data_IF_933452337280
#
_entry.id   IF_933452337280
#
_cell.length_a   1.000
_cell.length_b   1.000
_cell.length_c   1.000
_cell.angle_alpha   90.00
_cell.angle_beta   90.00
_cell.angle_gamma   90.00
#
_symmetry.space_group_name_H-M   'P 1'
#
loop_
_entity.id
_entity.type
_entity.pdbx_description
1 polymer ?
#
# COMPACT_ATOMS: atom_id res chain seq x y z
N UNK A 1 -39.56 5.09 -7.09
CA UNK A 1 -39.11 6.84 -7.31
C UNK A 1 -38.16 7.18 -6.03
N UNK A 2 -36.74 7.02 -6.31
CA UNK A 2 -35.87 7.72 -5.06
C UNK A 2 -35.36 9.17 -6.23
N UNK A 3 -35.91 10.09 -5.41
CA UNK A 3 -35.58 11.22 -6.00
C UNK A 3 -34.38 11.77 -5.96
N UNK A 4 -33.46 11.18 -6.80
CA UNK A 4 -31.89 11.33 -6.44
C UNK A 4 -31.57 12.65 -7.23
N UNK A 5 -31.38 13.65 -6.59
CA UNK A 5 -30.98 14.98 -7.35
C UNK A 5 -29.00 14.90 -6.89
N UNK A 6 -28.43 14.80 -8.20
CA UNK A 6 -27.18 14.93 -7.71
C UNK A 6 -26.51 15.78 -7.20
N UNK A 7 -27.23 17.52 -7.36
CA UNK A 7 -26.64 17.96 -6.53
C UNK A 7 -26.22 18.22 -5.27
N UNK A 8 -26.98 17.38 -4.35
CA UNK A 8 -27.01 17.35 -3.24
C UNK A 8 -26.20 15.88 -2.70
N UNK A 9 -25.66 15.04 -3.49
CA UNK A 9 -24.98 14.04 -2.67
C UNK A 9 -23.59 13.88 -3.61
N UNK A 10 -22.71 13.53 -2.81
CA UNK A 10 -21.20 13.23 -3.25
C UNK A 10 -20.87 11.49 -3.91
N UNK A 11 -20.30 11.06 -5.26
CA UNK A 11 -19.96 9.94 -5.72
C UNK A 11 -19.31 9.00 -4.52
N UNK A 12 -18.97 9.40 -3.15
CA UNK A 12 -17.59 8.46 -2.33
C UNK A 12 -19.01 7.87 -1.45
N UNK A 13 -20.00 8.63 -1.15
CA UNK A 13 -21.19 8.00 -0.17
C UNK A 13 -21.93 7.04 -0.76
N UNK A 14 -21.58 6.21 -1.59
CA UNK A 14 -22.20 5.14 -2.61
C UNK A 14 -21.72 3.80 -2.38
N UNK A 15 -22.07 3.14 -2.00
CA UNK A 15 -21.12 1.70 -1.83
C UNK A 15 -21.81 0.50 -3.28
N UNK A 16 -22.38 0.67 -3.83
CA UNK A 16 -22.99 0.18 -5.02
C UNK A 16 -24.03 0.86 -5.49
N UNK A 17 -24.84 0.80 -6.53
CA UNK A 17 -25.96 1.31 -7.22
C UNK A 17 -26.64 0.08 -7.54
N UNK A 18 -28.07 -0.05 -6.94
CA UNK A 18 -29.20 -1.14 -7.69
C UNK A 18 -29.80 -0.71 -8.63
N UNK A 19 -29.55 -0.96 -9.76
CA UNK A 19 -30.72 -0.83 -11.08
C UNK A 19 -31.57 -2.18 -11.24
N UNK A 20 -32.92 -1.58 -11.14
CA UNK A 20 -33.91 -2.24 -11.47
C UNK A 20 -35.24 -2.21 -12.59
N UNK A 21 -36.07 -1.97 -12.47
CA UNK A 21 -36.84 -1.23 -13.56
C UNK A 21 -37.19 0.60 -13.36
N UNK A 22 -36.52 1.01 -13.94
CA UNK A 22 -37.08 2.73 -14.19
C UNK A 22 -38.27 3.02 -14.80
N UNK A 23 -38.69 3.87 -13.86
CA UNK A 23 -40.43 4.52 -14.28
C UNK A 23 -40.02 5.86 -14.91
N UNK A 24 -38.72 6.64 -14.76
CA UNK A 24 -38.34 7.38 -15.44
C UNK A 24 -36.87 7.31 -16.37
N UNK A 25 -37.22 7.15 -17.56
CA UNK A 25 -36.04 7.21 -18.54
C UNK A 25 -35.19 8.50 -18.31
N UNK A 26 -35.53 9.31 -18.23
CA UNK A 26 -34.85 11.09 -18.82
C UNK A 26 -33.88 11.20 -17.37
N UNK A 27 -34.60 10.81 -16.26
CA UNK A 27 -34.03 10.99 -14.44
C UNK A 27 -32.88 10.02 -14.90
N UNK A 28 -33.02 8.49 -15.09
CA UNK A 28 -32.13 8.29 -14.89
C UNK A 28 -30.54 7.99 -15.80
N UNK A 29 -30.99 8.45 -16.75
CA UNK A 29 -30.05 9.19 -17.86
C UNK A 29 -29.07 9.83 -17.22
N UNK A 30 -29.61 10.84 -17.06
CA UNK A 30 -28.46 12.44 -16.30
C UNK A 30 -27.92 11.76 -15.12
N UNK A 31 -28.65 10.74 -14.00
CA UNK A 31 -28.09 10.00 -13.08
C UNK A 31 -27.27 9.38 -13.26
N UNK A 32 -26.72 8.29 -14.41
CA UNK A 32 -26.09 8.06 -15.27
C UNK A 32 -24.44 8.74 -15.38
N UNK A 33 -24.85 9.72 -16.32
CA UNK A 33 -23.98 10.40 -16.81
C UNK A 33 -23.47 11.36 -15.55
N UNK A 34 -24.09 11.79 -14.29
CA UNK A 34 -23.35 12.04 -13.78
C UNK A 34 -22.25 11.22 -13.05
N UNK A 35 -23.02 9.79 -12.88
CA UNK A 35 -22.38 8.61 -12.13
C UNK A 35 -20.80 8.44 -13.07
N UNK A 36 -20.69 8.29 -14.26
CA UNK A 36 -19.66 8.46 -15.07
C UNK A 36 -18.67 9.63 -15.32
N UNK A 37 -18.92 10.59 -14.80
CA UNK A 37 -18.45 11.78 -14.76
C UNK A 37 -17.63 11.89 -13.50
N UNK A 38 -17.69 10.25 -12.40
CA UNK A 38 -16.29 10.10 -11.38
C UNK A 38 -15.55 9.10 -12.02
N UNK A 39 -14.08 9.52 -11.08
CA UNK A 39 -12.90 8.99 -11.55
C UNK A 39 -13.18 7.40 -10.83
N UNK A 40 -13.55 7.11 -10.09
CA UNK A 40 -13.81 6.09 -9.63
C UNK A 40 -15.45 5.83 -8.88
N UNK A 41 -16.27 5.55 -10.27
CA UNK A 41 -17.85 5.09 -9.84
C UNK A 41 -18.15 4.08 -9.00
N UNK A 42 -19.07 3.81 -7.96
CA UNK A 42 -19.26 3.12 -7.40
C UNK A 42 -20.04 1.81 -8.25
N UNK A 43 -19.87 0.74 -8.42
CA UNK A 43 -20.27 -0.57 -9.45
C UNK A 43 -21.94 -0.75 -9.26
N UNK A 44 -22.22 -0.97 -10.44
CA UNK A 44 -23.82 -0.86 -10.48
C UNK A 44 -24.18 -2.07 -10.61
N UNK A 45 -25.10 -2.20 -10.05
CA UNK A 45 -25.36 -4.42 -9.58
C UNK A 45 -26.94 -4.03 -10.60
N UNK A 46 -26.64 -4.15 -11.89
CA UNK A 46 -28.23 -4.79 -13.10
C UNK A 46 -28.68 -5.62 -13.05
N UNK A 47 -30.28 -5.84 -12.43
CA UNK A 47 -30.73 -6.87 -12.39
C UNK A 47 -31.51 -7.43 -13.60
N UNK A 48 -31.54 -6.53 -14.56
CA UNK A 48 -32.28 -6.74 -15.87
C UNK A 48 -31.02 -6.16 -17.13
N UNK A 49 -31.27 -6.93 -18.21
CA UNK A 49 -30.63 -6.25 -19.73
C UNK A 49 -28.55 -6.90 -19.50
N UNK A 50 -27.96 -6.55 -20.79
CA UNK A 50 -26.83 -6.90 -20.71
C UNK A 50 -25.65 -5.53 -20.03
N UNK A 51 -24.72 -5.97 -19.05
CA UNK A 51 -24.05 -5.10 -18.53
C UNK A 51 -23.16 -4.37 -19.49
N UNK A 52 -22.54 -4.75 -21.06
CA UNK A 52 -22.30 -4.31 -21.58
C UNK A 52 -22.93 -2.81 -22.23
N UNK A 53 -23.75 -3.33 -22.80
CA UNK A 53 -25.15 -2.83 -23.64
C UNK A 53 -25.56 -1.63 -22.55
N UNK A 54 -25.47 -1.51 -21.48
CA UNK A 54 -26.04 -0.70 -20.26
C UNK A 54 -24.65 0.46 -20.03
N UNK A 55 -22.77 -0.24 -20.26
CA UNK A 55 -21.90 0.19 -19.75
C UNK A 55 -22.22 1.52 -21.35
N UNK A 56 -22.22 0.85 -22.33
CA UNK A 56 -21.65 1.37 -23.46
C UNK A 56 -23.46 2.97 -23.47
N UNK A 57 -24.53 2.61 -23.26
CA UNK A 57 -24.97 3.83 -22.85
C UNK A 57 -25.12 4.45 -21.78
N UNK A 58 -24.54 4.63 -20.87
CA UNK A 58 -24.18 5.59 -19.85
C UNK A 58 -22.84 6.02 -19.70
N UNK A 59 -21.78 5.48 -21.01
CA UNK A 59 -20.29 6.02 -20.86
C UNK A 59 -19.34 5.47 -18.93
N UNK A 60 -19.87 4.16 -18.75
CA UNK A 60 -19.40 2.82 -17.77
C UNK A 60 -18.99 1.93 -18.51
N UNK A 61 -17.49 1.90 -17.58
CA UNK A 61 -16.41 0.83 -18.30
C UNK A 61 -17.52 -0.66 -17.58
N UNK A 62 -17.73 -1.46 -18.65
CA UNK A 62 -18.17 -2.90 -18.62
C UNK A 62 -18.07 -3.55 -16.97
N UNK A 63 -16.53 -3.58 -16.87
CA UNK A 63 -16.16 -4.29 -15.38
C UNK A 63 -16.64 -3.29 -13.83
N UNK A 64 -17.28 -2.41 -14.16
CA UNK A 64 -18.18 -1.56 -13.24
C UNK A 64 -19.55 -1.63 -12.91
N UNK A 65 -20.00 -2.71 -13.93
CA UNK A 65 -21.43 -3.21 -14.28
C UNK A 65 -21.17 -4.71 -13.72
N UNK A 66 -22.05 -5.07 -12.90
CA UNK A 66 -22.02 -6.51 -12.16
C UNK A 66 -23.22 -6.80 -12.60
N UNK A 67 -24.37 -8.43 -12.94
CA UNK A 67 -25.17 -8.78 -12.99
C UNK A 67 -25.62 -9.18 -11.55
N UNK A 68 -27.15 -8.88 -11.00
CA UNK A 68 -27.82 -9.59 -10.36
C UNK A 68 -28.89 -10.26 -10.30
N UNK A 69 -28.84 -11.60 -10.18
CA UNK A 69 -30.13 -12.40 -10.60
C UNK A 69 -31.21 -12.69 -9.96
N UNK A 70 -32.16 -12.81 -10.26
CA UNK A 70 -33.28 -12.43 -9.79
C UNK A 70 -34.21 -14.35 -9.99
N UNK A 71 -34.70 -14.65 -8.54
CA UNK A 71 -34.89 -14.26 -7.66
C UNK A 71 -33.75 -14.01 -6.71
N UNK A 72 -33.72 -13.18 -6.34
CA UNK A 72 -32.42 -12.39 -5.20
C UNK A 72 -32.40 -13.01 -4.24
N UNK A 73 -31.15 -13.36 -3.57
CA UNK A 73 -30.49 -14.54 -3.02
C UNK A 73 -29.67 -13.86 -2.03
N UNK A 74 -29.80 -14.10 -0.88
CA UNK A 74 -28.80 -13.32 0.09
C UNK A 74 -27.65 -13.17 0.35
N UNK A 75 -27.19 -14.61 -0.26
CA UNK A 75 -25.46 -15.10 -0.20
C UNK A 75 -25.13 -14.27 -1.71
N UNK A 76 -25.99 -13.99 -2.53
CA UNK A 76 -25.59 -13.83 -3.71
C UNK A 76 -25.30 -11.87 -3.47
N UNK A 77 -26.62 -11.02 -2.95
CA UNK A 77 -26.28 -9.97 -2.50
C UNK A 77 -25.35 -9.14 -1.62
N UNK A 78 -24.78 -10.53 -0.29
CA UNK A 78 -23.32 -10.45 0.69
C UNK A 78 -22.05 -10.59 -0.36
N UNK A 79 -22.12 -11.18 -1.58
CA UNK A 79 -20.74 -11.76 -2.28
C UNK A 79 -20.70 -10.47 -3.05
N UNK A 80 -21.72 -9.39 -3.59
CA UNK A 80 -21.78 -8.60 -4.62
C UNK A 80 -21.47 -7.67 -3.98
N UNK A 81 -21.63 -7.12 -2.70
CA UNK A 81 -21.36 -6.20 -1.54
C UNK A 81 -20.54 -6.01 -0.76
N UNK A 82 -19.68 -7.48 -0.45
CA UNK A 82 -18.21 -7.93 0.04
C UNK A 82 -17.51 -7.61 -1.27
N UNK A 83 -17.73 -7.54 -2.80
CA UNK A 83 -16.77 -7.76 -3.71
C UNK A 83 -16.70 -5.43 -4.20
N UNK A 84 -18.13 -5.07 -3.32
CA UNK A 84 -17.60 -3.28 -3.91
C UNK A 84 -16.96 -3.02 -2.65
N UNK A 85 -17.28 -3.44 -1.77
CA UNK A 85 -16.38 -3.22 -0.60
C UNK A 85 -15.19 -2.82 -0.55
N UNK A 86 -14.25 -4.44 -1.16
CA UNK A 86 -13.14 -4.47 -1.33
C UNK A 86 -12.74 -3.77 -2.39
N UNK A 87 -13.42 -3.38 -3.76
CA UNK A 87 -13.16 -2.52 -4.63
C UNK A 87 -13.42 -1.17 -4.52
N UNK A 88 -13.61 -0.88 -3.26
CA UNK A 88 -13.92 0.72 -2.64
C UNK A 88 -12.58 0.97 -1.76
N UNK A 89 -12.24 -0.31 -1.27
CA UNK A 89 -11.01 -0.25 -0.11
C UNK A 89 -9.76 -0.41 -0.87
N UNK A 90 -9.75 -0.74 -2.12
CA UNK A 90 -8.59 -0.59 -3.48
C UNK A 90 -8.40 0.75 -3.83
N UNK A 91 -9.62 1.26 -4.09
CA UNK A 91 -9.65 2.46 -4.93
C UNK A 91 -9.23 3.39 -4.02
N UNK A 92 -10.22 3.52 -2.48
CA UNK A 92 -9.66 4.26 -1.16
C UNK A 92 -8.21 4.39 -0.98
N UNK A 93 -7.78 3.09 -1.00
CA UNK A 93 -6.05 3.14 -0.60
C UNK A 93 -5.30 3.60 -2.23
N UNK A 94 -5.70 3.86 -3.33
CA UNK A 94 -5.11 4.21 -4.52
C UNK A 94 -5.36 5.68 -4.68
N UNK A 95 -6.34 6.21 -4.04
CA UNK A 95 -6.65 8.01 -4.41
C UNK A 95 -6.55 8.09 -2.93
N UNK A 96 -6.14 8.07 -1.94
CA UNK A 96 -5.28 8.36 -0.30
C UNK A 96 -4.04 7.98 -0.59
N UNK A 97 -3.32 7.63 -1.51
CA UNK A 97 -2.19 7.49 -1.40
C UNK A 97 -2.10 8.54 -2.94
N UNK A 98 -2.62 9.30 -3.32
CA UNK A 98 -2.25 10.43 -4.31
C UNK A 98 -2.13 11.91 -3.63
N UNK A 99 -2.33 11.97 -2.09
CA UNK A 99 -1.56 13.36 -1.36
C UNK A 99 -0.85 13.55 -0.85
N UNK A 100 -0.14 12.55 -0.54
CA UNK A 100 0.69 12.77 0.74
C UNK A 100 1.70 11.74 0.16
N UNK A 101 2.73 11.41 -0.75
CA UNK A 101 3.77 10.53 -1.29
C UNK A 101 4.65 11.16 -0.86
N UNK A 102 5.05 10.62 0.29
CA UNK A 102 6.47 11.11 1.43
C UNK A 102 6.45 10.85 2.84
N UNK A 103 7.68 11.11 3.55
CA UNK A 103 7.95 11.46 4.73
C UNK A 103 6.96 12.53 5.05
N UNK A 104 5.90 12.91 5.93
CA UNK A 104 5.47 13.74 6.71
C UNK A 104 6.32 14.89 7.76
N UNK A 105 5.80 16.12 7.20
CA UNK A 105 7.38 16.41 8.36
C UNK A 105 7.59 18.38 7.18
N UNK A 106 8.37 18.99 8.02
CA UNK A 106 9.37 19.88 7.47
C UNK A 106 10.26 20.18 8.11
N UNK A 107 10.81 19.65 8.97
CA UNK A 107 11.87 19.31 9.70
C UNK A 107 12.92 19.30 8.49
N UNK A 108 14.47 19.86 9.06
CA UNK A 108 15.51 19.92 8.03
C UNK A 108 15.77 18.74 7.65
N UNK A 109 15.76 17.58 8.66
CA UNK A 109 16.07 16.16 8.35
C UNK A 109 15.09 15.41 7.14
N UNK A 110 13.78 16.08 7.22
CA UNK A 110 12.60 15.33 6.17
C UNK A 110 13.26 16.48 4.86
N UNK A 111 12.99 17.19 5.23
CA UNK A 111 13.62 17.89 3.73
C UNK A 111 14.71 17.44 3.19
N UNK A 112 15.64 17.11 3.45
CA UNK A 112 16.87 16.41 2.97
C UNK A 112 16.59 14.96 2.61
N UNK A 113 15.52 14.35 3.20
CA UNK A 113 15.07 13.05 2.88
C UNK A 113 14.55 13.36 1.78
N UNK A 114 13.25 14.50 1.81
CA UNK A 114 12.42 13.94 0.18
C UNK A 114 13.77 15.16 -0.77
N UNK A 115 14.99 15.75 -0.74
CA UNK A 115 15.60 16.09 -1.92
C UNK A 115 16.19 14.62 -2.32
N UNK A 116 17.08 13.74 -1.26
CA UNK A 116 17.33 12.47 -1.76
C UNK A 116 16.11 11.31 -2.10
N UNK A 117 15.04 11.33 -2.08
CA UNK A 117 13.89 10.46 -2.65
C UNK A 117 13.68 11.55 -4.19
N UNK A 118 13.65 12.40 -4.41
CA UNK A 118 13.64 13.12 -5.23
C UNK A 118 14.66 12.67 -7.04
N UNK A 119 16.02 12.96 -6.09
CA UNK A 119 17.02 12.71 -6.40
C UNK A 119 17.33 11.30 -7.34
N UNK A 120 16.70 10.24 -6.23
CA UNK A 120 17.20 8.80 -6.40
C UNK A 120 16.23 8.20 -7.21
N UNK A 121 14.69 8.77 -7.24
CA UNK A 121 13.81 8.19 -8.12
C UNK A 121 13.93 8.29 -9.50
N UNK A 122 15.09 9.20 -9.89
CA UNK A 122 14.85 9.27 -11.47
C UNK A 122 15.88 8.07 -12.06
N UNK A 123 16.19 8.05 -11.09
CA UNK A 123 17.22 6.11 -11.29
C UNK A 123 16.98 4.84 -11.29
N UNK A 124 17.35 4.01 -12.43
CA UNK A 124 17.10 2.77 -11.73
C UNK A 124 17.59 2.14 -10.68
N UNK A 125 18.49 2.29 -10.20
CA UNK A 125 19.90 2.10 -8.85
C UNK A 125 19.04 1.26 -7.62
N UNK A 126 19.62 0.61 -7.19
CA UNK A 126 19.65 0.19 -5.93
C UNK A 126 19.66 0.89 -5.07
N UNK A 127 18.28 1.08 -3.99
CA UNK A 127 18.19 1.86 -2.67
C UNK A 127 18.21 1.71 -1.58
N UNK A 128 19.53 1.23 -0.40
CA UNK A 128 19.40 0.66 0.55
C UNK A 128 18.59 1.55 1.94
N UNK A 129 17.44 1.39 2.62
CA UNK A 129 16.75 2.41 3.12
C UNK A 129 17.26 2.17 4.63
N UNK A 130 18.24 2.80 5.61
CA UNK A 130 18.21 2.29 6.66
C UNK A 130 17.04 3.31 7.92
N UNK A 131 17.14 2.34 8.90
CA UNK A 131 16.96 3.67 10.28
C UNK A 131 15.63 2.31 11.28
N UNK A 132 15.46 3.17 12.35
CA UNK A 132 14.79 2.26 13.58
C UNK A 132 13.73 1.57 13.32
N UNK A 133 13.38 1.05 14.02
CA UNK A 133 11.74 0.07 13.35
C UNK A 133 10.57 1.38 13.50
N UNK A 134 9.88 1.47 12.63
CA UNK A 134 8.60 2.18 13.07
C UNK A 134 8.66 3.71 12.67
N UNK A 135 9.81 3.91 11.56
CA UNK A 135 10.57 5.28 11.09
C UNK A 135 9.72 6.08 10.21
N UNK A 136 8.56 4.60 9.13
CA UNK A 136 7.97 4.95 7.96
C UNK A 136 9.32 4.30 6.63
N UNK A 137 10.10 3.42 7.05
CA UNK A 137 10.74 3.15 5.81
C UNK A 137 10.11 2.43 4.46
N UNK A 138 9.07 2.30 4.64
CA UNK A 138 7.91 1.63 3.45
C UNK A 138 7.41 3.14 2.42
N UNK A 139 7.46 4.23 3.02
CA UNK A 139 6.89 5.84 3.04
C UNK A 139 7.88 6.26 1.79
N UNK A 140 9.06 5.83 2.15
CA UNK A 140 10.55 6.25 1.68
C UNK A 140 10.33 5.24 0.32
N UNK A 141 10.21 4.24 0.31
CA UNK A 141 10.14 2.98 -0.86
C UNK A 141 9.14 3.26 -1.75
N UNK A 142 7.53 3.68 -1.23
CA UNK A 142 6.65 4.33 -2.32
C UNK A 142 6.77 5.60 -2.44
N UNK A 143 7.65 6.72 -1.90
CA UNK A 143 7.94 7.71 -2.77
C UNK A 143 8.69 7.71 -3.49
N UNK A 144 9.71 7.08 -3.88
CA UNK A 144 10.58 6.42 -4.60
C UNK A 144 10.23 6.17 -5.92
N UNK A 145 9.37 4.79 -5.64
CA UNK A 145 8.45 4.27 -6.35
C UNK A 145 7.67 5.25 -7.51
N UNK A 146 7.01 5.99 -6.58
CA UNK A 146 5.44 6.94 -7.24
C UNK A 146 6.52 8.17 -7.92
N UNK A 147 8.03 8.39 -7.59
CA UNK A 147 8.61 9.73 -8.19
C UNK A 147 9.56 9.11 -9.04
N UNK A 148 9.45 8.00 -9.66
CA UNK A 148 9.76 7.05 -10.73
C UNK A 148 9.54 7.09 -11.69
N UNK A 149 10.33 6.84 -13.45
CA UNK A 149 10.10 6.29 -14.83
C UNK A 149 9.02 5.23 -14.28
N UNK A 150 9.17 4.10 -12.97
CA UNK A 150 8.44 3.72 -12.61
C UNK A 150 6.55 3.31 -12.45
N UNK A 151 6.21 4.79 -12.25
CA UNK A 151 5.12 4.90 -10.99
C UNK A 151 3.74 4.50 -11.50
N UNK A 152 3.98 4.02 -13.01
CA UNK A 152 2.29 3.39 -13.40
C UNK A 152 2.75 2.02 -13.41
N UNK A 153 4.23 1.49 -12.94
CA UNK A 153 4.10 -0.50 -12.53
C UNK A 153 3.93 -0.84 -11.16
N UNK A 154 3.87 -1.92 -11.21
CA UNK A 154 3.34 -2.31 -10.06
C UNK A 154 4.36 -2.12 -8.52
N UNK A 155 3.79 -1.41 -7.69
CA UNK A 155 4.69 -1.71 -6.39
C UNK A 155 4.34 -2.86 -5.53
N UNK A 156 5.69 -4.04 -5.27
CA UNK A 156 5.32 -5.44 -4.21
C UNK A 156 6.30 -4.68 -3.09
N UNK A 157 5.81 -5.40 -2.03
CA UNK A 157 6.43 -5.75 -0.70
C UNK A 157 6.63 -6.61 -0.44
N UNK A 158 7.20 -7.01 0.24
CA UNK A 158 7.27 -8.15 0.94
C UNK A 158 8.59 -7.47 2.43
N UNK A 159 7.86 -8.79 3.25
CA UNK A 159 8.83 -9.01 4.36
C UNK A 159 10.05 -9.85 4.90
N UNK A 160 10.82 -9.57 4.73
CA UNK A 160 12.03 -10.81 4.94
C UNK A 160 12.08 -11.42 6.17
N UNK A 161 11.81 -10.80 6.88
CA UNK A 161 11.22 -11.33 8.60
C UNK A 161 10.31 -11.78 9.27
N UNK A 162 9.20 -11.66 8.63
CA UNK A 162 7.72 -12.25 9.30
C UNK A 162 7.88 -13.46 8.46
N UNK A 163 8.19 -14.16 7.31
CA UNK A 163 8.09 -15.30 6.46
C UNK A 163 8.96 -16.26 7.15
N UNK A 164 8.53 -17.30 7.35
CA UNK A 164 9.31 -18.41 7.73
C UNK A 164 10.21 -18.46 6.57
N UNK A 165 11.81 -18.95 6.46
CA UNK A 165 12.53 -19.28 5.17
C UNK A 165 12.26 -20.01 4.35
N UNK A 166 11.77 -21.26 4.79
CA UNK A 166 11.38 -22.41 3.66
C UNK A 166 10.27 -21.38 3.09
N UNK A 167 9.34 -20.83 3.54
CA UNK A 167 8.38 -20.06 2.54
C UNK A 167 8.69 -18.91 1.83
N UNK A 168 10.06 -18.33 2.30
CA UNK A 168 10.00 -16.93 2.06
C UNK A 168 10.57 -17.38 0.17
N UNK A 169 11.34 -18.05 0.02
CA UNK A 169 11.67 -19.13 -1.40
C UNK A 169 10.49 -18.64 -2.29
N UNK A 170 9.25 -19.41 -1.87
CA UNK A 170 8.42 -19.87 -2.86
C UNK A 170 7.67 -18.45 -2.69
N UNK A 171 7.34 -17.63 -1.66
CA UNK A 171 7.08 -16.03 -1.93
C UNK A 171 7.94 -15.17 -3.11
N UNK A 172 9.16 -15.24 -3.30
CA UNK A 172 10.05 -14.39 -3.64
C UNK A 172 10.00 -14.65 -5.17
N UNK A 173 10.55 -15.89 -5.15
CA UNK A 173 10.88 -16.38 -6.34
C UNK A 173 9.51 -17.27 -7.91
N UNK A 174 8.62 -17.37 -6.34
CA UNK A 174 7.39 -18.73 -6.90
C UNK A 174 7.65 -20.32 -6.78
N UNK A 175 6.65 -21.15 -7.03
CA UNK A 175 7.27 -22.42 -7.18
C UNK A 175 6.18 -23.03 -8.43
N UNK A 176 7.18 -23.71 -8.65
CA UNK A 176 5.99 -25.14 -9.65
C UNK A 176 4.83 -26.20 -9.14
N UNK A 177 4.09 -26.50 -9.76
CA UNK A 177 3.46 -27.29 -8.83
C UNK A 177 4.19 -28.96 -8.48
N UNK A 178 3.93 -29.36 -7.74
CA UNK A 178 5.03 -30.37 -6.79
C UNK A 178 6.30 -29.77 -6.54
N UNK A 179 6.51 -28.84 -6.08
CA UNK A 179 7.78 -28.28 -5.81
C UNK A 179 8.30 -28.56 -3.95
N UNK A 180 6.84 -28.81 -3.56
CA UNK A 180 7.40 -29.43 -2.57
C UNK A 180 5.91 -30.10 -2.08
N UNK A 181 5.84 -30.67 -0.55
CA UNK A 181 4.63 -31.07 -0.28
C UNK A 181 3.64 -29.80 -0.12
N UNK A 182 2.43 -29.92 -0.62
CA UNK A 182 1.25 -29.16 -0.24
C UNK A 182 1.42 -27.54 -1.90
N UNK A 183 2.21 -28.03 -2.53
CA UNK A 183 2.19 -27.36 -3.85
C UNK A 183 1.39 -28.05 -4.93
N UNK A 184 0.12 -27.67 -4.83
CA UNK A 184 -1.16 -28.03 -5.48
C UNK A 184 -1.67 -27.47 -6.93
N UNK A 185 -0.64 -25.84 -6.94
CA UNK A 185 -0.99 -25.34 -8.46
C UNK A 185 0.68 -24.35 -8.34
N UNK A 186 0.62 -24.19 -9.39
CA UNK A 186 2.05 -23.10 -9.69
C UNK A 186 1.41 -21.54 -9.06
N UNK A 187 2.74 -21.23 -8.66
CA UNK A 187 2.18 -19.76 -7.94
C UNK A 187 3.54 -18.79 -8.79
N UNK A 188 2.85 -17.51 -9.11
CA UNK A 188 4.00 -16.51 -8.88
C UNK A 188 4.44 -15.74 -7.93
N UNK A 189 6.06 -15.92 -8.13
CA UNK A 189 6.46 -15.01 -7.01
C UNK A 189 6.54 -13.64 -7.00
N UNK A 190 7.21 -13.05 -6.06
CA UNK A 190 6.99 -11.06 -6.22
C UNK A 190 7.82 -10.66 -6.93
N UNK A 191 9.11 -11.62 -7.85
CA UNK A 191 9.67 -11.04 -8.75
C UNK A 191 9.12 -10.86 -10.06
N UNK A 192 8.33 -12.01 -10.19
CA UNK A 192 7.21 -11.90 -11.37
C UNK A 192 6.22 -10.58 -11.15
N UNK A 193 5.46 -10.92 -10.11
CA UNK A 193 4.68 -9.80 -9.50
C UNK A 193 5.18 -8.42 -10.08
N UNK A 194 6.38 -8.19 -9.77
CA UNK A 194 6.65 -6.79 -9.80
C UNK A 194 7.45 -6.41 -11.20
N UNK A 195 7.51 -7.00 -12.28
CA UNK A 195 8.22 -7.12 -13.13
C UNK A 195 7.54 -5.68 -13.96
N UNK A 196 8.29 -5.16 -14.85
CA UNK A 196 8.06 -3.45 -15.19
C UNK A 196 7.91 -2.43 -13.79
N UNK A 197 8.19 -3.03 -12.57
CA UNK A 197 7.95 -1.63 -11.74
C UNK A 197 9.19 -2.15 -10.24
N UNK A 198 8.23 -1.94 -9.07
CA UNK A 198 9.12 -2.10 -7.88
C UNK A 198 9.46 -3.01 -6.79
N UNK A 199 10.12 -3.76 -6.33
CA UNK A 199 10.03 -4.63 -5.27
C UNK A 199 10.71 -4.04 -3.91
N UNK A 200 10.09 -3.98 -2.74
CA UNK A 200 10.57 -3.37 -1.88
C UNK A 200 11.22 -4.68 -0.64
N UNK A 201 12.23 -5.23 -0.37
CA UNK A 201 12.58 -5.79 0.33
C UNK A 201 12.79 -5.45 1.61
N UNK A 202 11.86 -5.58 2.60
CA UNK A 202 11.61 -5.35 3.86
C UNK A 202 11.95 -6.18 4.79
N UNK A 203 12.99 -5.72 5.79
CA UNK A 203 13.71 -6.64 7.06
C UNK A 203 14.67 -6.95 6.32
N UNK A 204 15.08 -6.89 5.08
CA UNK A 204 16.25 -7.52 5.00
C UNK A 204 17.65 -8.37 5.28
N UNK A 205 17.76 -7.33 6.85
CA UNK A 205 18.65 -7.92 7.70
C UNK A 205 18.15 -9.66 8.31
N UNK A 206 17.06 -9.44 8.12
CA UNK A 206 16.54 -10.66 8.71
C UNK A 206 16.55 -11.83 8.17
N UNK A 207 16.95 -11.93 6.58
CA UNK A 207 17.04 -13.06 5.56
C UNK A 207 18.09 -14.24 6.20
N UNK A 208 17.93 -14.96 5.75
CA UNK A 208 18.52 -16.24 5.87
C UNK A 208 19.95 -16.33 4.94
N UNK A 209 21.13 -17.24 4.97
CA UNK A 209 22.36 -16.79 4.42
C UNK A 209 21.69 -18.08 3.23
N UNK A 210 21.40 -18.87 3.14
CA UNK A 210 20.84 -19.51 2.15
C UNK A 210 20.39 -18.31 0.95
N UNK A 211 18.91 -17.75 1.14
CA UNK A 211 18.21 -16.64 0.76
C UNK A 211 19.10 -15.53 0.11
N UNK A 212 20.02 -15.19 1.12
CA UNK A 212 21.26 -14.12 0.67
C UNK A 212 22.00 -14.29 -0.53
N UNK A 213 22.43 -15.60 -0.66
CA UNK A 213 22.75 -16.31 -2.15
C UNK A 213 21.99 -15.68 -3.38
N UNK A 214 20.96 -16.75 -3.04
CA UNK A 214 19.67 -16.32 -4.40
C UNK A 214 19.31 -15.05 -4.86
N UNK A 215 19.17 -14.46 -3.82
CA UNK A 215 18.82 -12.66 -3.85
C UNK A 215 20.05 -12.61 -4.65
N UNK A 216 20.89 -12.47 -4.67
CA UNK A 216 22.33 -11.91 -4.59
C UNK A 216 22.48 -12.46 -6.64
N UNK A 217 22.08 -13.36 -6.49
CA UNK A 217 22.70 -13.94 -7.88
C UNK A 217 21.27 -13.67 -9.19
N UNK A 218 19.70 -13.11 -8.51
CA UNK A 218 18.62 -12.34 -8.84
C UNK A 218 19.31 -10.94 -9.65
N UNK A 219 19.89 -10.17 -7.97
CA UNK A 219 20.11 -8.86 -9.17
C UNK A 219 21.49 -9.02 -9.72
N UNK A 220 22.13 -10.18 -9.23
CA UNK A 220 23.42 -9.67 -10.80
C UNK A 220 23.06 -10.20 -12.25
N UNK A 221 22.17 -11.19 -12.18
CA UNK A 221 21.79 -11.92 -13.55
C UNK A 221 20.74 -11.34 -14.14
N UNK A 222 19.83 -10.74 -13.20
CA UNK A 222 18.63 -9.89 -13.41
C UNK A 222 17.70 -11.38 -14.22
N UNK A 223 17.58 -12.28 -13.57
CA UNK A 223 17.34 -13.52 -13.68
C UNK A 223 16.91 -14.46 -12.64
N UNK A 224 16.02 -15.12 -12.35
CA UNK A 224 15.75 -16.49 -11.15
C UNK A 224 14.98 -17.85 -12.06
N UNK A 225 15.00 -18.42 -11.08
CA UNK A 225 13.97 -19.72 -11.80
C UNK A 225 12.99 -20.06 -10.03
N UNK A 226 11.90 -20.22 -10.55
CA UNK A 226 10.86 -20.89 -10.07
C UNK A 226 11.63 -22.30 -8.55
N UNK A 227 10.99 -22.20 -7.65
CA UNK A 227 11.30 -23.47 -6.78
C UNK A 227 10.55 -24.38 -7.66
N UNK A 228 11.60 -25.79 -7.50
CA UNK A 228 10.97 -26.94 -8.06
C UNK A 228 10.88 -26.98 -10.00
N UNK A 229 11.39 -25.69 -10.61
CA UNK A 229 11.57 -25.50 -11.71
C UNK A 229 12.79 -25.33 -12.72
N UNK A 230 12.75 -25.55 -13.66
CA UNK A 230 14.31 -25.29 -14.23
C UNK A 230 14.38 -24.25 -15.45
N UNK A 231 13.16 -23.34 -15.71
CA UNK A 231 13.24 -22.72 -16.46
C UNK A 231 13.58 -20.85 -16.36
N UNK A 232 14.50 -20.58 -16.53
CA UNK A 232 14.91 -19.29 -16.56
C UNK A 232 13.86 -18.32 -16.82
N UNK A 233 13.50 -17.05 -15.93
CA UNK A 233 12.83 -16.23 -16.08
C UNK A 233 13.57 -14.22 -16.09
N UNK A 234 13.75 -13.81 -17.13
CA UNK A 234 13.81 -12.30 -16.87
C UNK A 234 12.79 -11.67 -16.25
N UNK A 235 13.82 -11.00 -15.34
CA UNK A 235 12.96 -9.59 -14.67
C UNK A 235 13.63 -8.53 -14.93
N UNK A 236 12.51 -7.50 -14.69
CA UNK A 236 12.87 -6.06 -15.27
C UNK A 236 12.20 -5.15 -13.82
N UNK A 237 13.15 -5.38 -13.02
CA UNK A 237 12.60 -4.83 -11.37
C UNK A 237 13.58 -3.89 -10.77
N UNK A 238 13.49 -2.82 -10.43
CA UNK A 238 13.81 -2.34 -9.60
C UNK A 238 13.62 -2.52 -8.04
N UNK A 239 14.73 -2.51 -7.43
CA UNK A 239 14.61 -3.13 -5.92
C UNK A 239 15.09 -2.15 -5.13
N UNK A 240 14.48 -2.06 -3.82
CA UNK A 240 14.73 -1.39 -2.72
C UNK A 240 14.54 -1.64 -1.64
N UNK A 241 15.66 -2.18 -0.63
CA UNK A 241 16.01 -2.52 0.41
C UNK A 241 15.87 -1.97 1.24
N UNK A 242 15.12 -2.76 2.97
CA UNK A 242 14.89 -1.76 3.92
C UNK A 242 15.03 -2.66 5.05
N UNK A 243 15.99 -2.11 6.49
CA UNK A 243 16.45 -2.99 7.09
C UNK A 243 16.18 -1.71 8.55
N UNK A 244 16.17 -2.65 9.91
CA UNK A 244 16.41 -1.55 10.85
C UNK A 244 17.73 -2.23 11.87
N UNK A 245 18.03 -2.99 10.99
CA UNK A 245 19.24 -3.57 11.41
C UNK A 245 20.81 -3.58 11.01
N UNK A 246 21.93 -2.83 11.96
CA UNK A 246 23.24 -2.57 11.38
C UNK A 246 24.08 -4.06 10.51
N UNK A 247 24.05 -3.80 9.47
CA UNK A 247 24.28 -5.09 8.37
C UNK A 247 25.79 -5.30 8.32
N UNK A 248 26.63 -4.23 9.16
CA UNK A 248 27.84 -3.86 9.24
C UNK A 248 28.50 -5.05 10.26
N UNK A 249 27.55 -4.73 11.42
CA UNK A 249 27.76 -5.67 12.64
C UNK A 249 27.20 -7.04 11.92
N UNK A 250 26.31 -7.00 11.44
CA UNK A 250 25.87 -8.68 11.16
C UNK A 250 26.97 -9.44 10.25
N UNK A 251 27.23 -8.82 9.06
CA UNK A 251 28.57 -9.36 8.58
C UNK A 251 29.87 -9.94 9.55
N UNK A 252 30.42 -8.79 10.48
CA UNK A 252 31.26 -9.00 11.36
C UNK A 252 31.10 -10.49 12.36
N UNK A 253 29.46 -10.47 12.37
CA UNK A 253 28.89 -12.09 12.76
C UNK A 253 28.35 -13.23 12.08
N UNK A 254 29.14 -12.83 11.04
CA UNK A 254 28.93 -14.15 9.73
C UNK A 254 27.14 -14.36 9.62
N UNK A 255 26.36 -13.52 9.94
CA UNK A 255 24.66 -13.48 9.41
C UNK A 255 24.26 -12.60 8.63
N UNK A 256 25.29 -11.83 7.86
CA UNK A 256 24.94 -10.93 6.37
C UNK A 256 26.09 -11.10 5.85
N UNK A 257 26.10 -11.53 4.66
CA UNK A 257 27.24 -11.78 3.25
C UNK A 257 27.31 -9.94 3.14
N UNK A 258 28.58 -9.96 2.90
CA UNK A 258 29.81 -8.78 2.25
C UNK A 258 29.12 -8.43 1.20
N UNK A 259 29.32 -9.35 0.48
CA UNK A 259 28.99 -9.38 -1.36
C UNK A 259 27.23 -8.73 -1.31
N UNK A 260 26.86 -9.14 -0.83
CA UNK A 260 25.06 -8.93 -1.13
C UNK A 260 25.26 -7.64 -0.56
N UNK A 261 25.83 -7.07 0.80
CA UNK A 261 25.80 -5.91 1.11
C UNK A 261 25.72 -4.48 0.08
N UNK A 262 27.57 -4.80 -0.72
CA UNK A 262 28.04 -4.22 -1.38
C UNK A 262 26.99 -4.33 -2.64
N UNK A 263 26.04 -5.17 -3.07
CA UNK A 263 25.26 -4.83 -4.18
C UNK A 263 24.12 -4.08 -3.48
N UNK A 264 23.60 -4.19 -2.82
CA UNK A 264 22.54 -3.14 -1.86
C UNK A 264 23.19 -1.84 -2.01
N UNK A 265 23.84 -1.55 -1.19
CA UNK A 265 23.90 -0.50 -0.85
C UNK A 265 24.96 0.69 -1.90
N UNK A 266 24.37 0.74 -3.32
CA UNK A 266 24.55 1.72 -3.79
C UNK A 266 24.27 3.13 -3.70
N UNK A 267 22.90 3.19 -3.31
CA UNK A 267 22.40 4.66 -2.60
C UNK A 267 21.66 4.41 -1.43
N UNK A 268 22.68 4.47 -0.11
CA UNK A 268 21.89 4.68 0.94
C UNK A 268 21.23 5.93 1.65
N UNK A 269 20.15 5.75 2.02
CA UNK A 269 19.09 6.57 2.25
C UNK A 269 18.25 6.21 4.38
N UNK A 270 19.19 6.92 4.98
CA UNK A 270 18.79 7.07 6.10
C UNK A 270 17.97 7.81 6.78
N UNK A 271 16.71 7.15 7.98
CA UNK A 271 15.74 7.59 8.47
C UNK A 271 15.55 7.97 9.43
N UNK A 272 15.65 9.46 9.98
CA UNK A 272 15.68 9.91 10.76
C UNK A 272 14.87 9.42 12.15
N UNK A 273 14.99 9.44 13.41
CA UNK A 273 14.13 8.59 14.32
C UNK A 273 13.20 9.91 15.26
N UNK A 274 12.02 9.67 15.21
CA UNK A 274 10.58 10.45 15.56
C UNK A 274 11.70 11.54 16.24
N UNK A 275 12.41 11.07 17.71
CA UNK A 275 13.44 11.75 18.71
C UNK A 275 14.08 13.63 18.43
N UNK A 276 14.91 12.71 16.37
CA UNK A 276 15.86 13.87 15.95
C UNK A 276 14.77 14.68 15.21
N UNK A 277 13.59 14.74 14.75
CA UNK A 277 12.74 15.04 13.98
C UNK A 277 11.41 15.68 14.97
N UNK A 278 11.82 16.31 16.48
CA UNK A 278 9.87 16.17 17.17
C UNK A 278 9.45 17.42 16.46
N UNK A 279 9.94 18.50 16.05
CA UNK A 279 8.99 19.38 15.24
C UNK A 279 8.32 18.94 14.61
N UNK A 280 8.22 18.16 13.70
CA UNK A 280 7.13 17.05 12.78
C UNK A 280 6.05 16.43 13.58
N UNK A 281 6.75 16.35 14.93
CA UNK A 281 5.17 15.74 15.73
C UNK A 281 4.00 16.02 15.41
N UNK A 282 3.43 17.73 15.50
CA UNK A 282 2.34 17.79 15.68
C UNK A 282 1.56 17.84 14.15
N UNK A 283 2.36 17.47 13.16
CA UNK A 283 1.79 17.20 11.58
C UNK A 283 1.70 16.15 11.38
N UNK A 284 2.65 15.15 12.15
CA UNK A 284 2.50 13.58 11.86
C UNK A 284 1.52 13.47 13.06
N UNK A 285 0.77 13.75 13.98
CA UNK A 285 -0.35 13.61 14.40
C UNK A 285 -1.77 14.10 13.77
N UNK A 286 -1.75 15.28 13.30
CA UNK A 286 -3.06 15.75 12.54
C UNK A 286 -2.65 14.81 11.19
N UNK A 287 -2.20 14.41 10.14
CA UNK A 287 -1.68 13.35 9.18
C UNK A 287 -2.37 11.98 9.70
N UNK A 288 -2.20 11.42 10.69
CA UNK A 288 -2.47 10.06 11.35
C UNK A 288 -3.93 10.29 11.62
N UNK A 289 -4.18 11.39 12.06
CA UNK A 289 -5.84 11.20 12.43
C UNK A 289 -6.63 11.83 11.76
N UNK A 290 -6.51 12.18 10.82
CA UNK A 290 -7.03 12.87 9.52
C UNK A 290 -6.88 11.37 8.14
N UNK A 291 -5.73 10.36 8.83
CA UNK A 291 -5.77 9.54 7.79
C UNK A 291 -7.23 8.31 8.79
N UNK A 292 -6.98 8.63 10.15
CA UNK A 292 -8.06 7.30 10.85
C UNK A 292 -9.47 7.93 10.68
N UNK A 293 -9.55 9.47 10.50
CA UNK A 293 -11.29 9.58 10.19
C UNK A 293 -11.46 9.53 9.12
N UNK A 294 -10.58 9.87 7.83
CA UNK A 294 -10.95 9.56 6.27
C UNK A 294 -11.34 7.88 6.30
N UNK A 295 -10.10 6.96 6.97
CA UNK A 295 -10.85 5.71 6.89
C UNK A 295 -12.00 5.22 7.59
N UNK A 296 -12.69 5.72 8.42
CA UNK A 296 -13.94 5.73 9.66
C UNK A 296 -13.18 4.69 10.82
N UNK A 297 -12.20 4.83 11.08
CA UNK A 297 -11.36 4.33 12.27
C UNK A 297 -11.21 5.12 13.63
N UNK A 298 -12.28 6.24 13.14
CA UNK A 298 -12.21 7.41 14.56
C UNK A 298 -12.05 8.75 13.96
N UNK A 299 -12.73 9.31 14.73
CA UNK A 299 -12.19 11.22 15.14
C UNK A 299 -11.40 11.52 15.91
N UNK A 300 -10.74 11.56 16.30
CA UNK A 300 -9.83 12.62 17.42
C UNK A 300 -9.39 13.62 16.83
N UNK A 301 -9.16 14.90 17.92
CA UNK A 301 -8.39 16.44 18.45
C UNK A 301 -7.69 16.47 19.32
N UNK A 302 -6.48 16.79 19.29
CA UNK A 302 -5.69 17.15 20.08
C UNK A 302 -5.48 18.52 20.50
N UNK A 303 -5.33 19.05 21.92
CA UNK A 303 -4.96 20.59 22.42
C UNK A 303 -3.83 20.37 22.01
N UNK A 304 -3.22 21.77 22.63
CA UNK A 304 -2.06 22.02 22.39
C UNK A 304 -1.17 21.68 23.05
N UNK A 305 -1.52 21.22 24.61
CA UNK A 305 -1.21 21.12 26.05
C UNK A 305 -0.80 19.88 25.72
N UNK A 306 -2.00 19.30 25.09
CA UNK A 306 -1.10 17.50 24.74
C UNK A 306 0.04 17.29 23.70
N UNK A 307 -0.29 18.54 22.53
CA UNK A 307 0.74 18.15 21.90
C UNK A 307 2.26 18.42 22.02
N UNK A 308 2.34 19.29 22.92
CA UNK A 308 3.26 19.57 23.75
C UNK A 308 3.48 18.44 24.84
N UNK A 309 3.02 17.79 25.43
CA UNK A 309 3.55 16.84 25.91
C UNK A 309 3.75 15.22 25.37
N UNK A 310 3.06 15.38 24.01
CA UNK A 310 4.22 14.18 23.03
C UNK A 310 5.18 14.64 22.78
N UNK A 311 5.54 15.75 22.66
CA UNK A 311 6.87 16.20 22.19
C UNK A 311 8.29 15.73 23.23
N UNK A 312 7.66 15.31 24.50
CA UNK A 312 8.40 15.24 25.49
C UNK A 312 8.76 13.71 25.86
N UNK A 313 8.51 13.20 25.18
CA UNK A 313 8.40 11.42 25.13
C UNK A 313 9.13 11.17 23.52
N UNK A 314 10.52 10.34 23.76
CA UNK A 314 11.36 9.91 23.05
C UNK A 314 10.72 8.98 21.82
N UNK A 315 9.77 8.26 21.80
CA UNK A 315 9.28 7.70 20.95
C UNK A 315 10.13 6.40 20.53
N UNK A 316 10.44 5.72 21.09
CA UNK A 316 11.41 4.35 20.87
C UNK A 316 10.78 3.57 19.98
N UNK A 317 9.22 3.49 20.19
CA UNK A 317 8.79 2.83 18.65
C UNK A 317 8.47 3.90 17.44
N UNK A 318 8.95 5.29 16.92
CA UNK A 318 8.74 6.07 16.27
C UNK A 318 7.53 6.28 15.93
N UNK A 319 7.47 6.31 14.79
CA UNK A 319 6.19 6.92 14.19
C UNK A 319 5.02 5.52 14.56
N UNK A 320 5.47 4.31 14.39
CA UNK A 320 4.71 3.09 14.44
C UNK A 320 4.17 3.35 15.91
N UNK A 321 4.42 3.69 16.96
CA UNK A 321 4.08 3.86 18.29
C UNK A 321 3.74 4.91 18.78
N UNK A 322 3.20 6.29 17.82
CA UNK A 322 2.64 7.10 17.62
C UNK A 322 1.50 7.07 16.91
N UNK A 323 1.76 6.43 15.82
CA UNK A 323 0.04 5.92 15.47
C UNK A 323 -0.81 5.19 16.39
N UNK A 324 -0.21 4.20 16.52
CA UNK A 324 -0.78 3.35 17.62
C UNK A 324 -1.65 3.89 19.35
N UNK A 325 -0.73 5.31 19.39
CA UNK A 325 -1.33 6.00 20.09
C UNK A 325 -2.45 6.86 20.20
N UNK A 326 -2.32 7.12 18.84
CA UNK A 326 -3.84 8.50 17.63
C UNK A 326 -5.07 7.21 17.70
N UNK A 327 -4.37 5.94 17.78
CA UNK A 327 -5.72 5.24 17.64
C UNK A 327 -6.43 4.94 18.17
N UNK A 328 -5.87 4.68 19.64
CA UNK A 328 -6.17 4.56 20.63
C UNK A 328 -6.74 5.42 21.63
N UNK A 329 -6.63 6.83 20.80
CA UNK A 329 -7.09 7.67 21.50
C UNK A 329 -8.40 8.07 20.43
N UNK A 330 -8.56 7.53 19.83
CA UNK A 330 -9.50 7.93 18.71
C UNK A 330 -10.58 7.14 19.45
N UNK A 331 -10.41 5.80 19.35
CA UNK A 331 -11.34 4.78 20.15
C UNK A 331 -11.97 5.48 21.36
N UNK A 332 -10.69 5.84 22.37
CA UNK A 332 -11.30 6.23 24.05
C UNK A 332 -11.86 7.62 24.02
N UNK A 333 -11.81 8.33 23.11
CA UNK A 333 -12.63 9.82 23.12
C UNK A 333 -13.07 9.76 21.70
N UNK A 334 -14.26 9.83 21.08
CA UNK A 334 -14.60 9.56 19.46
C UNK A 334 -15.10 11.07 19.31
N UNK A 335 -14.74 11.84 18.55
CA UNK A 335 -14.81 13.00 18.10
C UNK A 335 -14.08 14.07 19.21
N UNK A 336 -13.73 13.64 20.30
CA UNK A 336 -13.16 14.26 21.57
C UNK A 336 -11.94 15.33 21.29
N UNK A 337 -11.87 16.31 22.13
CA UNK A 337 -10.38 17.05 21.85
C UNK A 337 -9.29 16.40 23.29
N UNK A 338 -8.64 15.73 23.19
CA UNK A 338 -7.48 15.20 24.28
C UNK A 338 -6.85 16.11 24.67
N UNK A 339 -6.75 16.32 26.02
CA UNK A 339 -5.94 17.01 26.86
C UNK A 339 -4.91 16.37 27.99
N UNK A 340 -4.07 16.75 27.97
CA UNK A 340 -3.24 16.45 29.42
C UNK A 340 -4.16 16.24 30.68
N UNK A 341 -4.10 15.18 31.35
CA UNK A 341 -4.75 14.72 32.34
C UNK A 341 -4.14 14.84 34.07
#
# INVERSE_FOLDING_TARGET
>A
GADINPGRHRHDEWMAVMVGSAQDAAQADKFFDWLADAKLPPPVLLMEGSPSAFAQAHGLHEANVWTLDTPLRHTQLEALLRRASLKRLDAEHQAGVQQDTGPTGNSEAVTRLRRLIDQVAAFDTTVLVLGESGTGKEVVARAIHQHSPRRDGPFVAINCGAIPPDLLESELFGHEKGAFTGALSTRKGRFEMAEGGTLLLDEIGDMSLPMQVKLLRVLQERSFERVGGGQTIRCNVRVIAATHRNLETRISDGQFREDLFYRLNVFPIEMPALRERVDDLAMLVQTIAGQLARTGRGEVRFADEALQALRSYDWPGNVRELTNLVERLAVLHPGGLVRVQ
#
